data_IF_005225761714
#
_entry.id   IF_005225761714
#
_cell.length_a   1.000
_cell.length_b   1.000
_cell.length_c   1.000
_cell.angle_alpha   90.00
_cell.angle_beta   90.00
_cell.angle_gamma   90.00
#
_symmetry.space_group_name_H-M   'P 1'
#
loop_
_entity.id
_entity.type
_entity.pdbx_description
1 polymer ?
#
# COMPACT_ATOMS: atom_id res chain seq x y z
N UNK A 1 22.36 43.36 0.01
CA UNK A 1 22.68 42.18 -1.01
C UNK A 1 21.72 41.44 -0.30
N UNK A 2 20.18 41.01 -0.56
CA UNK A 2 19.57 40.41 0.52
C UNK A 2 19.10 38.53 -0.60
N UNK A 3 20.23 38.02 -0.26
CA UNK A 3 19.76 36.88 -1.18
C UNK A 3 19.03 35.55 -0.24
N UNK A 4 17.70 35.38 -0.57
CA UNK A 4 16.63 34.82 -0.29
C UNK A 4 16.85 33.74 -0.98
N UNK A 5 16.93 32.50 -0.52
CA UNK A 5 17.44 31.06 -1.05
C UNK A 5 15.75 30.56 -0.66
N UNK A 6 15.34 30.20 -2.01
CA UNK A 6 14.31 29.15 -1.91
C UNK A 6 14.85 27.93 -1.53
N UNK A 7 14.29 27.72 -0.31
CA UNK A 7 13.92 26.47 -0.52
C UNK A 7 13.09 25.06 -1.03
N UNK A 8 13.60 24.84 -1.79
CA UNK A 8 12.93 23.46 -2.75
C UNK A 8 12.11 22.50 -1.76
N UNK A 9 10.80 22.26 -1.83
CA UNK A 9 10.11 21.30 -1.27
C UNK A 9 10.65 20.21 -1.85
N UNK A 10 11.61 19.31 -1.39
CA UNK A 10 11.77 17.76 -1.65
C UNK A 10 9.95 17.46 -1.72
N UNK A 11 9.48 17.03 -2.67
CA UNK A 11 7.92 16.19 -2.73
C UNK A 11 8.62 14.62 -2.03
N UNK A 12 7.89 14.19 -1.01
CA UNK A 12 8.16 12.96 -0.69
C UNK A 12 7.54 12.09 -1.76
N UNK A 13 8.75 11.76 -2.42
CA UNK A 13 8.23 10.55 -2.77
C UNK A 13 8.41 8.93 -2.43
N UNK A 14 7.21 8.69 -1.33
CA UNK A 14 7.85 7.54 -0.78
C UNK A 14 7.41 6.49 -1.72
N UNK A 15 7.94 6.29 -2.54
CA UNK A 15 8.22 4.75 -3.13
C UNK A 15 9.33 4.12 -1.98
N UNK A 16 9.12 3.19 -1.60
CA UNK A 16 9.90 2.29 -0.61
C UNK A 16 10.73 1.40 -1.16
N UNK A 17 9.76 0.98 -2.20
CA UNK A 17 10.51 0.00 -2.78
C UNK A 17 9.54 -0.86 -4.14
N UNK A 18 9.90 -1.01 -4.94
CA UNK A 18 9.40 -2.09 -5.90
C UNK A 18 10.07 -3.60 -6.38
N UNK A 19 8.95 -4.71 -6.04
CA UNK A 19 8.71 -5.62 -6.27
C UNK A 19 8.20 -6.53 -7.88
N UNK A 20 9.00 -7.51 -8.48
CA UNK A 20 8.17 -7.72 -9.52
C UNK A 20 8.50 -9.33 -9.22
N UNK A 21 6.77 -9.93 -9.45
CA UNK A 21 6.63 -11.32 -9.24
C UNK A 21 6.73 -12.13 -10.41
N UNK A 22 6.63 -13.06 -10.92
CA UNK A 22 7.05 -14.04 -12.08
C UNK A 22 6.71 -15.58 -11.83
N UNK A 23 6.06 -16.28 -12.37
CA UNK A 23 6.09 -17.95 -11.90
C UNK A 23 7.18 -18.37 -11.21
N UNK A 24 8.52 -18.07 -12.15
CA UNK A 24 9.67 -18.56 -11.28
C UNK A 24 10.15 -18.38 -10.07
N UNK A 25 9.40 -16.97 -9.55
CA UNK A 25 9.35 -15.93 -8.41
C UNK A 25 7.66 -15.33 -8.08
N UNK A 26 6.93 -15.91 -7.64
CA UNK A 26 6.05 -15.83 -6.98
C UNK A 26 5.63 -15.30 -6.20
N UNK A 27 6.40 -15.16 -5.34
CA UNK A 27 6.71 -14.23 -3.90
C UNK A 27 7.78 -13.36 -3.62
N UNK A 28 7.65 -12.60 -3.10
CA UNK A 28 8.86 -11.62 -2.28
C UNK A 28 8.42 -10.66 -0.88
N UNK A 29 9.05 -10.22 -0.54
CA UNK A 29 8.84 -8.83 0.17
C UNK A 29 9.44 -7.45 0.28
N UNK A 30 9.15 -6.26 0.55
CA UNK A 30 9.73 -5.54 0.76
C UNK A 30 9.61 -5.00 2.45
N UNK A 31 10.19 -3.27 2.28
CA UNK A 31 10.21 -3.02 3.79
C UNK A 31 9.79 -1.49 3.53
N UNK A 32 9.11 -0.82 4.75
CA UNK A 32 8.98 0.37 3.93
C UNK A 32 8.65 0.82 5.16
N UNK A 33 8.41 2.62 5.48
CA UNK A 33 7.00 3.11 6.50
C UNK A 33 6.20 3.83 6.26
N UNK A 34 4.75 3.13 6.35
CA UNK A 34 4.03 3.91 7.02
C UNK A 34 3.52 5.64 7.31
N UNK A 35 3.34 6.32 6.77
CA UNK A 35 3.53 7.72 7.24
C UNK A 35 2.15 8.29 6.29
N UNK A 36 1.92 9.53 7.05
CA UNK A 36 1.13 10.78 6.25
C UNK A 36 -0.31 10.87 6.83
N UNK A 37 -0.71 11.76 6.75
CA UNK A 37 -2.14 12.18 7.26
C UNK A 37 -3.26 12.74 6.33
N UNK A 38 -3.51 12.31 5.01
CA UNK A 38 -3.94 12.20 4.05
C UNK A 38 -5.16 11.04 4.33
N UNK A 39 -6.82 11.21 4.83
CA UNK A 39 -7.74 10.46 4.36
C UNK A 39 -7.29 9.09 2.50
N UNK A 40 -6.78 7.93 3.41
CA UNK A 40 -6.67 7.01 2.27
C UNK A 40 -7.89 6.52 0.96
N UNK A 41 -9.06 6.56 1.98
CA UNK A 41 -10.34 6.41 1.25
C UNK A 41 -10.90 7.86 0.35
N UNK A 42 -10.98 8.66 0.91
CA UNK A 42 -11.36 9.75 -0.06
C UNK A 42 -10.27 10.63 -0.56
N UNK A 43 -9.54 10.61 -0.09
CA UNK A 43 -8.43 12.37 -1.12
C UNK A 43 -7.45 11.05 -1.54
N UNK A 44 -7.10 10.00 -1.24
CA UNK A 44 -5.77 9.26 -2.08
C UNK A 44 -6.73 8.48 -2.95
N UNK A 45 -7.35 7.21 -2.56
CA UNK A 45 -8.25 6.56 -3.28
C UNK A 45 -9.63 6.98 -4.36
N UNK A 46 -10.17 7.70 -3.71
CA UNK A 46 -11.28 8.69 -4.69
C UNK A 46 -12.50 7.47 -3.85
N UNK A 47 -12.35 6.71 -3.18
CA UNK A 47 -13.49 5.70 -3.14
C UNK A 47 -13.19 4.94 -1.97
N UNK A 48 -14.11 5.02 -1.09
CA UNK A 48 -14.30 4.54 0.13
C UNK A 48 -14.09 2.70 0.49
N UNK A 49 -14.72 2.03 -0.61
CA UNK A 49 -14.88 0.57 -0.68
C UNK A 49 -14.29 0.00 -1.85
N UNK A 50 -14.17 -1.19 -1.63
CA UNK A 50 -13.50 -1.73 -3.07
C UNK A 50 -14.70 -2.62 -3.31
N UNK A 51 -14.51 -3.05 -4.95
CA UNK A 51 -15.57 -4.01 -5.70
C UNK A 51 -16.38 -5.24 -4.80
N UNK A 52 -15.81 -5.67 -3.87
CA UNK A 52 -16.14 -6.88 -2.76
C UNK A 52 -17.06 -6.23 -1.91
N UNK A 53 -16.67 -4.32 -1.88
CA UNK A 53 -17.76 -3.96 -0.85
C UNK A 53 -16.63 -4.44 0.91
N UNK A 54 -15.20 -4.49 0.74
CA UNK A 54 -14.27 -4.26 1.60
C UNK A 54 -14.14 -2.50 2.04
N UNK A 55 -14.21 -1.99 3.51
CA UNK A 55 -13.87 -0.39 3.69
C UNK A 55 -12.37 -0.55 3.10
N UNK A 56 -11.93 0.36 2.74
CA UNK A 56 -10.74 0.91 2.90
C UNK A 56 -10.39 2.38 3.49
N UNK A 57 -9.57 2.09 4.59
CA UNK A 57 -9.82 2.68 5.67
C UNK A 57 -8.12 3.37 6.09
N UNK A 58 -7.80 4.48 7.06
CA UNK A 58 -6.90 4.77 7.37
C UNK A 58 -6.27 5.78 6.65
N UNK A 59 -5.38 6.24 6.98
CA UNK A 59 -4.81 7.44 6.50
C UNK A 59 -2.76 7.27 5.63
N UNK A 60 -2.52 7.77 5.01
CA UNK A 60 -1.58 7.74 4.14
C UNK A 60 -0.84 9.14 3.31
N UNK A 61 -0.20 9.23 2.83
CA UNK A 61 0.69 9.78 2.27
C UNK A 61 0.08 9.78 0.55
N UNK A 62 -0.02 11.20 -0.44
CA UNK A 62 -0.41 11.09 -1.16
C UNK A 62 -0.02 9.91 -2.50
N UNK A 63 1.22 9.61 -2.33
CA UNK A 63 2.10 9.14 -2.88
C UNK A 63 1.96 7.14 -2.63
N UNK A 64 2.22 6.01 -3.81
CA UNK A 64 2.27 4.50 -3.37
C UNK A 64 3.20 4.60 -2.36
N UNK A 65 3.71 3.75 -1.33
CA UNK A 65 4.65 3.28 -0.88
C UNK A 65 5.31 2.19 -1.46
N UNK A 66 4.81 1.42 -2.20
CA UNK A 66 5.40 0.44 -3.40
C UNK A 66 4.56 0.55 -4.79
N UNK A 67 5.44 -0.49 -5.79
CA UNK A 67 5.15 -0.74 -6.57
C UNK A 67 5.33 -2.25 -7.02
N UNK A 68 3.94 -2.74 -6.87
CA UNK A 68 3.99 -4.10 -7.29
C UNK A 68 3.98 -4.34 -9.16
N UNK A 69 5.07 -5.32 -9.26
CA UNK A 69 4.63 -5.68 -11.10
C UNK A 69 4.85 -6.91 -11.04
N UNK A 70 3.32 -7.52 -11.58
CA UNK A 70 3.05 -9.33 -11.86
C UNK A 70 3.07 -9.19 -13.31
N UNK A 71 4.11 -9.97 -13.78
CA UNK A 71 4.31 -10.50 -15.17
C UNK A 71 3.47 -11.37 -15.63
N UNK A 72 2.99 -12.03 -15.37
CA UNK A 72 2.03 -13.40 -15.74
C UNK A 72 0.77 -12.87 -14.39
N UNK A 73 -0.40 -13.71 -14.68
CA UNK A 73 -1.49 -13.61 -13.25
C UNK A 73 -1.72 -14.29 -12.52
N UNK A 74 -1.30 -13.95 -11.27
CA UNK A 74 -1.09 -14.97 -9.96
C UNK A 74 -2.79 -15.09 -9.63
N UNK A 75 -2.70 -16.80 -9.03
CA UNK A 75 -4.27 -17.27 -8.77
C UNK A 75 -3.58 -17.03 -6.98
N UNK A 76 -4.89 -16.59 -6.24
CA UNK A 76 -4.67 -16.92 -4.58
C UNK A 76 -3.10 -16.38 -4.04
N UNK A 77 -2.46 -15.04 -4.74
CA UNK A 77 -2.11 -14.04 -4.27
C UNK A 77 -2.58 -12.95 -2.41
N UNK A 78 -1.64 -13.26 -1.81
CA UNK A 78 -1.94 -12.57 -0.72
C UNK A 78 -0.76 -11.65 -0.50
N UNK A 79 -1.24 -10.17 -0.21
CA UNK A 79 -0.30 -9.45 0.10
C UNK A 79 -0.54 -9.07 1.65
N UNK A 80 0.82 -9.27 2.76
CA UNK A 80 0.47 -8.78 3.99
C UNK A 80 1.51 -7.94 4.46
N UNK A 81 0.87 -7.52 5.49
CA UNK A 81 1.41 -6.29 5.89
C UNK A 81 2.00 -6.62 7.44
N UNK A 82 3.16 -6.79 7.66
CA UNK A 82 3.54 -6.63 8.99
C UNK A 82 4.22 -5.65 9.76
N UNK A 83 3.97 -4.78 10.97
CA UNK A 83 4.40 -3.96 11.44
C UNK A 83 4.62 -3.94 13.34
N UNK A 84 4.72 -5.08 13.53
CA UNK A 84 4.69 -5.77 15.11
C UNK A 84 3.39 -5.67 15.76
N UNK A 85 3.26 -4.28 16.57
CA UNK A 85 1.71 -3.53 17.13
C UNK A 85 1.21 -2.34 16.82
N UNK A 86 1.83 -1.80 15.59
CA UNK A 86 1.17 -0.83 15.63
C UNK A 86 -0.23 -1.57 14.43
N UNK A 87 -1.15 -1.00 14.41
CA UNK A 87 -2.37 -0.73 13.26
C UNK A 87 -2.22 -0.26 11.95
N UNK A 88 -1.92 -1.03 11.00
CA UNK A 88 -1.62 -0.25 10.02
C UNK A 88 -3.11 -0.90 8.92
N UNK A 89 -2.89 -0.22 7.59
CA UNK A 89 -3.87 -0.04 6.87
C UNK A 89 -3.37 -0.72 5.52
N UNK A 90 -4.37 -1.14 4.40
CA UNK A 90 -3.68 -1.77 3.35
C UNK A 90 -4.74 -1.63 2.15
N UNK A 91 -4.23 -0.58 1.12
CA UNK A 91 -4.96 -0.42 -0.13
C UNK A 91 -4.18 -0.99 -1.09
N UNK A 92 -4.91 -1.37 -2.13
CA UNK A 92 -3.93 -1.62 -3.68
C UNK A 92 -4.61 -1.36 -5.31
N UNK A 93 -4.46 -0.80 -5.53
CA UNK A 93 -5.02 -0.27 -6.83
C UNK A 93 -4.19 -1.14 -8.18
N UNK A 94 -4.89 -1.92 -9.20
CA UNK A 94 -4.66 -2.81 -9.56
C UNK A 94 -4.97 -2.07 -11.22
N UNK A 95 -4.45 -2.79 -12.22
CA UNK A 95 -4.99 -2.88 -14.04
C UNK A 95 -6.39 -2.91 -13.96
N UNK A 96 -7.03 -2.02 -14.93
CA UNK A 96 -8.57 -2.12 -15.31
C UNK A 96 -9.27 -1.79 -13.63
N UNK A 97 -8.94 -0.43 -13.20
CA UNK A 97 -9.69 -0.35 -12.01
C UNK A 97 -9.94 -1.41 -10.77
N UNK A 98 -9.38 -2.31 -11.13
CA UNK A 98 -8.98 -3.11 -9.58
C UNK A 98 -8.35 -2.06 -8.16
N UNK A 99 -9.52 -2.36 -7.21
CA UNK A 99 -8.98 -2.19 -5.87
C UNK A 99 -9.30 -2.99 -4.98
N UNK A 100 -8.35 -3.09 -4.16
CA UNK A 100 -8.66 -4.31 -2.94
C UNK A 100 -8.48 -3.56 -1.88
N UNK A 101 -9.28 -3.42 -1.00
CA UNK A 101 -8.86 -3.03 0.57
C UNK A 101 -9.03 -3.83 1.55
N UNK A 102 -7.85 -3.54 2.72
CA UNK A 102 -7.94 -4.37 3.55
C UNK A 102 -7.13 -3.97 5.12
N UNK A 103 -7.90 -4.16 6.13
CA UNK A 103 -7.42 -3.15 7.61
C UNK A 103 -6.55 -4.33 8.73
N UNK A 104 -7.62 -4.88 8.85
CA UNK A 104 -6.99 -6.51 9.90
C UNK A 104 -8.14 -7.81 9.70
N UNK A 105 -7.42 -9.01 9.73
CA UNK A 105 -7.87 -10.13 9.80
C UNK A 105 -7.94 -10.36 11.66
N UNK A 106 -9.00 -10.01 12.27
CA UNK A 106 -8.97 -10.19 13.60
C UNK A 106 -7.50 -10.93 14.06
N UNK A 107 -7.18 -9.99 15.06
CA UNK A 107 -6.47 -10.47 16.40
C UNK A 107 -4.84 -10.01 16.00
N UNK A 108 -4.21 -9.57 15.27
CA UNK A 108 -2.84 -9.22 14.41
C UNK A 108 -3.25 -7.60 13.86
N UNK A 109 -2.08 -7.05 14.49
CA UNK A 109 -2.06 -5.78 13.81
C UNK A 109 -1.04 -5.61 12.57
N UNK A 110 -2.35 -5.94 11.14
CA UNK A 110 -1.33 -7.06 10.56
C UNK A 110 -2.31 -7.04 9.26
N UNK A 111 -2.25 -5.56 8.31
CA UNK A 111 -3.21 -5.65 7.46
C UNK A 111 -3.04 -6.40 5.77
N UNK A 112 -4.27 -7.39 5.48
CA UNK A 112 -3.66 -8.27 4.56
C UNK A 112 -5.23 -8.34 3.09
N UNK A 113 -4.48 -8.01 2.04
CA UNK A 113 -5.58 -8.44 0.86
C UNK A 113 -5.44 -9.85 0.74
N UNK A 114 -6.78 -10.30 0.23
CA UNK A 114 -6.49 -12.17 -0.62
C UNK A 114 -7.31 -11.05 -1.84
N UNK A 115 -7.29 -11.82 -2.94
CA UNK A 115 -7.65 -11.72 -4.32
C UNK A 115 -7.89 -13.32 -5.07
N UNK A 116 -8.64 -14.22 -5.25
CA UNK A 116 -8.92 -15.31 -6.28
C UNK A 116 -7.98 -15.17 -7.67
N UNK A 117 -7.88 -14.12 -7.94
CA UNK A 117 -6.77 -13.37 -9.22
C UNK A 117 -6.71 -12.27 -9.02
N UNK A 118 -5.25 -12.10 -9.75
CA UNK A 118 -4.35 -11.30 -9.98
C UNK A 118 -4.07 -10.98 -11.15
N UNK A 119 -4.78 -9.93 -12.23
CA UNK A 119 -4.33 -10.04 -13.40
C UNK A 119 -2.61 -9.08 -13.66
N UNK A 120 -1.74 -9.69 -14.74
CA UNK A 120 -0.71 -9.19 -14.88
C UNK A 120 -1.22 -8.24 -14.99
N UNK A 121 0.12 -7.16 -14.49
CA UNK A 121 0.06 -5.79 -14.77
C UNK A 121 1.09 -4.95 -13.94
N UNK A 122 1.04 -3.74 -13.36
CA UNK A 122 1.59 -2.87 -12.72
C UNK A 122 -0.12 -2.44 -11.03
N UNK A 123 0.91 -2.58 -9.73
CA UNK A 123 -0.14 -2.19 -9.02
C UNK A 123 0.30 -1.49 -7.89
N UNK A 124 0.20 -0.23 -7.53
CA UNK A 124 0.47 0.62 -6.57
C UNK A 124 -0.22 0.38 -4.66
N UNK A 125 0.69 0.20 -4.24
CA UNK A 125 0.50 -0.53 -2.71
C UNK A 125 0.41 1.04 -2.06
N UNK A 126 -0.20 0.87 -1.56
CA UNK A 126 -0.88 2.14 0.04
C UNK A 126 -0.66 1.31 1.52
N UNK A 127 0.45 1.13 2.08
CA UNK A 127 0.12 0.56 3.38
C UNK A 127 -0.33 2.31 4.59
N UNK A 128 -1.07 2.39 4.92
CA UNK A 128 -1.42 3.12 5.84
C UNK A 128 -1.51 3.04 7.17
N UNK A 129 -2.04 3.91 8.02
CA UNK A 129 -1.64 3.70 9.72
C UNK A 129 -3.50 3.90 10.11
N UNK A 130 -3.80 3.55 11.23
CA UNK A 130 -4.95 4.04 11.49
C UNK A 130 -5.41 5.26 11.94
N UNK A 131 -4.67 5.98 12.11
CA UNK A 131 -4.74 7.48 12.86
C UNK A 131 -3.33 8.30 11.95
N UNK A 132 -3.98 9.45 11.65
CA UNK A 132 -3.06 10.40 10.95
C UNK A 132 -2.13 10.94 11.14
N UNK A 133 -0.93 10.78 11.01
CA UNK A 133 0.69 11.48 11.10
C UNK A 133 1.78 10.32 11.96
N UNK A 134 0.88 9.24 11.89
CA UNK A 134 2.04 7.89 12.52
C UNK A 134 2.64 7.31 11.73
N UNK A 135 3.81 6.75 12.55
CA UNK A 135 4.93 6.47 11.77
C UNK A 135 4.87 4.83 12.11
N UNK A 136 4.88 3.71 11.02
CA UNK A 136 5.00 2.71 11.41
C UNK A 136 5.91 2.10 10.37
N UNK A 137 7.10 1.46 11.00
CA UNK A 137 7.77 0.72 10.01
C UNK A 137 7.25 -0.73 9.37
N UNK A 138 7.04 -1.18 8.40
CA UNK A 138 6.58 -2.30 8.28
C UNK A 138 7.83 -3.10 7.28
N UNK A 139 7.03 -4.89 7.50
CA UNK A 139 7.32 -5.62 6.30
C UNK A 139 6.12 -5.83 5.52
N UNK A 140 6.13 -5.85 3.98
CA UNK A 140 5.47 -6.08 2.71
C UNK A 140 5.44 -7.60 2.39
N UNK A 141 4.61 -8.73 2.65
CA UNK A 141 5.21 -9.97 1.62
C UNK A 141 3.92 -10.00 0.82
N UNK A 142 4.28 -10.86 -0.06
CA UNK A 142 3.46 -11.27 -1.28
C UNK A 142 3.87 -12.34 -1.44
N UNK A 143 2.87 -13.39 -1.13
CA UNK A 143 2.59 -15.03 -0.76
C UNK A 143 1.46 -16.04 -1.80
#
# INVERSE_FOLDING_TARGET
MVSCWATRAIAQTSIDGDLTLSNGNPKGSLTGTAIGSHDLPSTVLGRSTDQAGHDCLGFSSLSPNHRLTLQTPIANLTLSVNSGQDDTTLAVRGPNGLLLCGDDTVGTASAQVTAPQWPAGTYEVWVGTFKPGMRSPYRLTAE
#
